data_IF_361002268445
#
_entry.id   IF_361002268445
#
_cell.length_a   1.000
_cell.length_b   1.000
_cell.length_c   1.000
_cell.angle_alpha   90.00
_cell.angle_beta   90.00
_cell.angle_gamma   90.00
#
_symmetry.space_group_name_H-M   'P 1'
#
loop_
_entity.id
_entity.type
_entity.pdbx_description
1 polymer ?
#
# COMPACT_ATOMS: atom_id res chain seq x y z
N UNK A 1 -16.91 -8.05 2.02
CA UNK A 1 -15.79 -8.59 0.80
C UNK A 1 -14.78 -8.02 1.05
N UNK A 2 -13.86 -8.70 0.66
CA UNK A 2 -12.35 -8.44 0.61
C UNK A 2 -12.55 -8.00 -0.57
N UNK A 3 -11.19 -6.14 -1.12
CA UNK A 3 -11.19 -5.42 -2.27
C UNK A 3 -9.91 -6.15 -2.44
N UNK A 4 -9.20 -6.68 -1.85
CA UNK A 4 -7.74 -6.69 -2.56
C UNK A 4 -7.76 -8.50 -2.94
N UNK A 5 -7.46 -8.96 -3.92
CA UNK A 5 -7.56 -10.16 -5.04
C UNK A 5 -6.25 -10.45 -5.87
N UNK A 6 -5.87 -11.53 -5.51
CA UNK A 6 -4.71 -12.12 -6.38
C UNK A 6 -4.40 -11.55 -7.65
N UNK A 7 -3.46 -10.98 -7.65
CA UNK A 7 -3.36 -10.44 -9.34
C UNK A 7 -2.63 -11.83 -10.00
N UNK A 8 -3.29 -11.32 -11.67
CA UNK A 8 -2.85 -12.52 -12.70
C UNK A 8 -1.58 -11.64 -13.09
N UNK A 9 -0.98 -12.82 -13.89
CA UNK A 9 0.30 -12.79 -14.52
C UNK A 9 1.31 -11.22 -15.09
N UNK A 10 0.53 -11.21 -15.67
CA UNK A 10 0.82 -9.61 -16.57
C UNK A 10 0.38 -8.75 -15.61
N UNK A 11 -0.76 -8.33 -14.52
CA UNK A 11 -1.16 -7.86 -13.72
C UNK A 11 0.81 -7.27 -12.29
N UNK A 12 1.26 -8.74 -12.31
CA UNK A 12 2.59 -9.10 -11.42
C UNK A 12 4.07 -8.36 -12.16
N UNK A 13 3.87 -8.63 -13.66
CA UNK A 13 4.96 -8.11 -14.37
C UNK A 13 4.58 -6.39 -14.62
N UNK A 14 3.67 -6.12 -14.29
CA UNK A 14 3.64 -4.55 -14.31
C UNK A 14 4.33 -3.84 -13.22
N UNK A 15 3.42 -4.87 -12.10
CA UNK A 15 3.92 -4.64 -11.05
C UNK A 15 5.45 -4.35 -10.49
N UNK A 16 5.76 -5.69 -11.41
CA UNK A 16 7.24 -5.84 -11.05
C UNK A 16 8.24 -4.46 -11.34
N UNK A 17 7.79 -3.96 -13.13
CA UNK A 17 8.33 -3.00 -13.35
C UNK A 17 8.25 -1.44 -12.72
N UNK A 18 7.07 -1.32 -12.24
CA UNK A 18 6.66 -0.29 -11.62
C UNK A 18 7.20 0.16 -10.36
N UNK A 19 7.74 -0.96 -9.76
CA UNK A 19 8.57 -1.45 -8.10
C UNK A 19 9.86 -0.93 -8.55
N UNK A 20 10.58 -1.80 -9.75
CA UNK A 20 11.72 -1.69 -9.95
C UNK A 20 12.54 -0.30 -10.59
N UNK A 21 11.50 0.90 -10.73
CA UNK A 21 11.79 2.29 -10.97
C UNK A 21 11.63 3.36 -10.05
N UNK A 22 10.72 2.66 -8.62
CA UNK A 22 10.70 2.69 -7.58
C UNK A 22 12.02 2.58 -6.36
N UNK A 23 12.72 2.00 -6.96
CA UNK A 23 13.65 0.98 -6.44
C UNK A 23 13.54 0.19 -5.18
N UNK A 24 12.29 -0.69 -5.56
CA UNK A 24 11.60 -1.52 -4.17
C UNK A 24 11.43 -2.76 -4.62
N UNK A 25 12.33 -3.43 -4.41
CA UNK A 25 12.44 -4.85 -4.14
C UNK A 25 11.43 -5.95 -2.91
N UNK A 26 10.29 -6.39 -3.84
CA UNK A 26 9.65 -7.09 -2.76
C UNK A 26 9.96 -8.66 -2.11
N UNK A 27 11.17 -8.40 -1.46
CA UNK A 27 11.87 -9.34 -0.85
C UNK A 27 11.17 -9.98 0.84
N UNK A 28 11.55 -10.86 1.15
CA UNK A 28 11.10 -11.15 2.56
C UNK A 28 11.26 -9.80 3.95
N UNK A 29 12.94 -9.02 3.70
CA UNK A 29 12.44 -8.15 4.35
C UNK A 29 11.57 -6.81 4.21
N UNK A 30 11.55 -6.11 3.00
CA UNK A 30 10.67 -5.08 2.54
C UNK A 30 9.17 -5.41 3.30
N UNK A 31 8.44 -6.76 2.39
CA UNK A 31 7.26 -7.46 2.81
C UNK A 31 6.71 -7.32 4.18
N UNK A 32 7.68 -7.64 5.19
CA UNK A 32 8.05 -7.25 6.67
C UNK A 32 7.51 -5.72 6.57
N UNK A 33 8.19 -4.79 6.66
CA UNK A 33 8.33 -3.77 7.20
C UNK A 33 6.75 -3.07 6.26
N UNK A 34 6.22 -3.64 4.94
CA UNK A 34 4.98 -2.83 4.68
C UNK A 34 3.66 -3.57 5.26
N UNK A 35 4.09 -4.24 6.19
CA UNK A 35 2.77 -4.75 6.89
C UNK A 35 2.30 -3.65 8.15
N UNK A 36 3.34 -2.68 7.90
CA UNK A 36 2.81 -1.19 8.59
C UNK A 36 2.46 -0.33 7.70
N UNK A 37 1.79 0.41 7.16
CA UNK A 37 1.16 1.19 6.24
C UNK A 37 2.05 2.79 6.32
N UNK A 38 3.00 2.80 7.22
CA UNK A 38 3.65 3.76 7.65
C UNK A 38 4.84 3.48 6.14
N UNK A 39 5.33 2.29 6.05
CA UNK A 39 6.36 2.55 5.22
C UNK A 39 5.88 2.23 3.43
N UNK A 40 4.72 2.12 3.41
CA UNK A 40 4.39 2.20 2.62
C UNK A 40 3.69 4.11 2.24
N UNK A 41 3.38 4.89 3.07
CA UNK A 41 2.88 5.86 2.95
C UNK A 41 4.09 6.92 2.72
N UNK A 42 5.59 6.13 2.92
CA UNK A 42 6.66 7.06 2.97
C UNK A 42 7.05 6.67 1.16
N UNK A 43 6.56 5.51 0.89
CA UNK A 43 6.87 5.39 -0.61
C UNK A 43 5.85 6.39 -1.30
N UNK A 44 4.56 6.62 -1.28
CA UNK A 44 3.70 7.48 -1.86
C UNK A 44 4.04 8.96 -1.46
N UNK A 45 4.53 8.98 -0.43
CA UNK A 45 5.16 10.96 -0.38
C UNK A 45 6.09 10.91 -0.86
N UNK A 46 6.78 10.25 -1.27
CA UNK A 46 7.93 10.59 -2.28
C UNK A 46 7.42 10.73 -3.48
N UNK A 47 6.55 10.09 -3.95
CA UNK A 47 6.17 10.46 -5.65
C UNK A 47 4.97 11.09 -5.41
N UNK A 48 4.49 11.39 -4.41
CA UNK A 48 2.96 12.55 -4.27
C UNK A 48 3.06 13.06 -2.71
N UNK A 49 3.83 13.82 -2.59
CA UNK A 49 3.87 14.36 -1.23
C UNK A 49 2.58 15.21 -0.30
N UNK A 50 1.78 15.43 -1.66
CA UNK A 50 0.30 16.25 -1.49
C UNK A 50 -0.72 15.47 -0.62
N UNK A 51 -0.56 14.14 -0.91
CA UNK A 51 -1.19 13.13 -0.35
C UNK A 51 -1.50 12.39 0.90
N UNK A 52 -0.11 12.42 1.52
CA UNK A 52 0.64 12.03 3.08
C UNK A 52 0.95 12.70 4.08
N UNK A 53 -0.07 12.77 4.54
CA UNK A 53 0.42 13.66 5.83
C UNK A 53 1.05 13.04 7.27
N UNK A 54 2.87 12.28 7.15
CA UNK A 54 3.47 11.68 7.89
C UNK A 54 3.31 11.72 9.67
N UNK A 55 3.35 13.01 9.63
CA UNK A 55 3.20 13.21 11.30
C UNK A 55 1.82 12.94 11.74
N UNK A 56 0.65 12.44 10.89
CA UNK A 56 -0.54 11.56 11.07
C UNK A 56 -0.10 9.94 12.03
N UNK A 57 1.37 9.23 11.82
CA UNK A 57 1.42 8.17 11.39
C UNK A 57 2.55 7.98 12.84
N UNK A 58 2.35 7.33 13.73
CA UNK A 58 3.10 6.40 14.50
C UNK A 58 3.44 4.97 14.32
N UNK A 59 5.11 4.67 14.24
CA UNK A 59 5.61 3.55 14.20
C UNK A 59 4.99 2.88 15.33
N UNK A 60 5.21 1.30 14.90
CA UNK A 60 3.68 0.56 15.87
C UNK A 60 3.97 -0.94 15.68
N UNK A 61 4.62 -1.03 16.92
CA UNK A 61 4.54 -2.73 16.82
C UNK A 61 3.46 -3.82 17.27
N UNK A 62 2.87 -4.82 16.56
CA UNK A 62 1.91 -5.59 16.72
C UNK A 62 1.34 -5.53 15.85
N UNK A 63 -0.06 -6.50 15.53
CA UNK A 63 -0.96 -6.72 14.63
C UNK A 63 -2.16 -5.08 14.82
N UNK A 64 -3.05 -5.19 15.85
CA UNK A 64 -3.66 -4.58 16.45
C UNK A 64 -3.51 -2.63 16.30
N UNK A 65 -2.37 -2.59 16.34
CA UNK A 65 -1.51 -1.26 16.17
C UNK A 65 -1.46 -1.02 14.35
N UNK A 66 -0.97 -2.47 13.70
CA UNK A 66 -0.33 -1.94 12.48
C UNK A 66 -1.99 -1.44 11.94
N UNK A 67 -3.09 -2.02 12.24
CA UNK A 67 -4.30 -1.70 11.56
C UNK A 67 -4.79 -0.22 11.99
N UNK A 68 -4.32 0.31 13.01
CA UNK A 68 -4.67 1.22 13.02
C UNK A 68 -4.40 2.69 12.40
N UNK A 69 -2.42 2.36 11.89
CA UNK A 69 -2.00 3.04 10.79
C UNK A 69 -2.50 2.79 9.48
N UNK A 70 -3.07 1.38 8.88
CA UNK A 70 -4.01 1.21 8.15
C UNK A 70 -5.49 1.94 7.68
N UNK A 71 -5.94 1.89 9.20
CA UNK A 71 -7.39 2.90 9.35
C UNK A 71 -6.95 4.39 8.90
N UNK A 72 -5.66 4.95 9.31
CA UNK A 72 -5.11 6.56 8.88
C UNK A 72 -4.79 6.50 7.53
N UNK A 73 -3.95 5.40 7.12
CA UNK A 73 -3.89 5.47 5.77
C UNK A 73 -5.12 5.62 4.54
N UNK A 74 -5.76 4.26 4.91
CA UNK A 74 -7.08 4.22 4.07
C UNK A 74 -7.91 5.89 4.16
N UNK A 75 -8.23 6.39 5.16
CA UNK A 75 -9.27 7.41 5.39
C UNK A 75 -8.18 8.47 5.05
N UNK A 76 -6.96 8.72 4.69
CA UNK A 76 -6.28 9.64 4.26
C UNK A 76 -5.64 10.08 2.85
N UNK A 77 -5.81 8.44 2.63
CA UNK A 77 -5.06 8.26 1.46
C UNK A 77 -5.61 7.64 0.36
N UNK A 78 -5.77 6.42 0.81
CA UNK A 78 -6.80 5.29 -0.08
C UNK A 78 -7.85 5.86 -1.00
N UNK A 79 -9.25 6.17 0.39
CA UNK A 79 -10.14 6.86 -0.08
C UNK A 79 -9.96 7.92 -1.25
N UNK A 80 -9.22 9.20 -1.04
CA UNK A 80 -9.04 10.21 -2.36
C UNK A 80 -8.57 9.51 -3.81
N UNK A 81 -8.00 8.50 -3.09
CA UNK A 81 -7.25 7.71 -4.68
C UNK A 81 -8.58 6.76 -5.58
N UNK A 82 -9.72 6.88 -4.78
CA UNK A 82 -10.87 6.28 -4.66
C UNK A 82 -10.53 4.13 -4.51
N UNK A 83 -9.83 4.50 -3.75
CA UNK A 83 -9.33 2.84 -3.40
C UNK A 83 -9.80 2.33 -1.99
N UNK A 84 -10.65 3.05 -1.64
CA UNK A 84 -10.68 2.55 -0.41
C UNK A 84 -10.92 1.06 0.71
N UNK A 85 -10.06 0.53 0.94
CA UNK A 85 -9.99 -0.82 1.42
C UNK A 85 -11.04 -0.94 3.15
N UNK A 86 -11.78 -2.38 3.05
CA UNK A 86 -11.96 -2.66 3.77
C UNK A 86 -11.21 -3.08 5.46
N UNK A 87 -12.02 -3.31 6.66
CA UNK A 87 -11.27 -3.91 7.73
C UNK A 87 -10.84 -5.24 7.80
N UNK A 88 -10.90 -6.42 6.80
CA UNK A 88 -10.72 -7.22 6.62
C UNK A 88 -9.24 -7.18 5.75
N UNK A 89 -9.37 -6.01 4.56
CA UNK A 89 -7.92 -6.06 4.09
C UNK A 89 -6.89 -5.55 4.84
N UNK A 90 -7.52 -4.69 5.43
CA UNK A 90 -6.09 -3.99 6.54
C UNK A 90 -5.88 -4.79 7.71
N UNK A 91 -6.83 -5.97 8.24
CA UNK A 91 -6.17 -6.99 8.87
C UNK A 91 -5.60 -8.12 7.97
N UNK A 92 -5.72 -8.47 6.66
CA UNK A 92 -4.77 -9.25 6.23
C UNK A 92 -3.54 -8.76 5.94
N UNK A 93 -3.25 -6.90 5.67
CA UNK A 93 -2.00 -6.26 5.51
C UNK A 93 -1.18 -6.30 6.67
N UNK A 94 -1.16 -5.99 7.52
CA UNK A 94 -1.34 -6.23 8.98
C UNK A 94 -0.88 -7.56 9.43
N UNK A 95 -1.24 -8.48 9.15
CA UNK A 95 -0.91 -10.08 8.93
C UNK A 95 0.35 -10.35 8.72
N UNK A 96 0.79 -9.25 6.80
CA UNK A 96 1.34 -9.72 6.14
C UNK A 96 1.17 -11.04 5.28
N UNK A 97 0.19 -10.64 4.67
CA UNK A 97 -0.84 -11.41 3.92
C UNK A 97 -0.29 -11.04 2.21
N UNK A 98 0.41 -11.49 1.34
CA UNK A 98 1.15 -11.28 0.09
C UNK A 98 0.20 -10.90 -0.76
N UNK A 99 -0.94 -11.69 -1.34
CA UNK A 99 -1.59 -11.35 -2.16
C UNK A 99 -2.74 -10.08 -1.75
N UNK A 100 -2.58 -9.88 -0.56
CA UNK A 100 -3.22 -8.35 -0.49
C UNK A 100 -2.11 -7.04 -0.10
N UNK A 101 -0.94 -7.43 -0.03
CA UNK A 101 -0.10 -6.22 -0.53
C UNK A 101 0.50 -6.00 -1.71
N UNK A 102 0.22 -7.38 -2.70
CA UNK A 102 0.45 -6.76 -4.14
C UNK A 102 -0.60 -6.58 -4.69
N UNK A 103 -1.75 -6.83 -4.47
CA UNK A 103 -2.79 -6.12 -5.07
C UNK A 103 -3.17 -5.05 -4.24
N UNK A 104 -2.65 -4.54 -3.39
CA UNK A 104 -2.76 -3.01 -2.97
C UNK A 104 -1.61 -2.10 -3.69
N UNK A 105 -0.60 -2.77 -4.09
CA UNK A 105 0.67 -1.92 -4.54
C UNK A 105 0.54 -1.95 -6.20
N UNK A 106 0.18 -2.94 -6.90
CA UNK A 106 -0.94 -2.63 -8.31
C UNK A 106 -1.86 -1.54 -7.98
N UNK A 107 -3.02 -1.45 -6.91
CA UNK A 107 -3.42 -0.34 -7.48
C UNK A 107 -2.82 1.48 -7.14
N UNK A 108 -1.94 0.97 -6.12
CA UNK A 108 -1.52 2.66 -6.14
C UNK A 108 -0.20 2.73 -7.55
N UNK A 109 0.13 2.05 -7.66
CA UNK A 109 0.84 1.68 -9.31
C UNK A 109 -0.57 2.47 -10.41
N UNK A 110 -1.45 2.16 -10.55
CA UNK A 110 -2.55 2.42 -11.61
C UNK A 110 -2.82 3.63 -11.08
N UNK A 111 -3.08 4.10 -9.65
CA UNK A 111 -3.42 5.28 -9.65
C UNK A 111 -2.39 6.30 -9.38
N UNK A 112 -1.09 6.14 -9.83
CA UNK A 112 0.16 6.88 -10.11
C UNK A 112 0.40 7.05 -11.43
N UNK A 113 0.57 6.33 -12.15
CA UNK A 113 0.23 6.35 -13.91
C UNK A 113 -0.86 7.36 -14.00
N UNK A 114 -2.07 6.75 -13.66
CA UNK A 114 -3.29 7.92 -13.56
C UNK A 114 -3.08 9.71 -13.39
N UNK A 115 -2.08 10.04 -12.32
CA UNK A 115 -1.93 10.92 -11.82
C UNK A 115 -1.04 11.63 -12.79
N UNK A 116 -0.08 10.84 -13.08
CA UNK A 116 1.04 11.72 -14.47
C UNK A 116 0.54 11.80 -15.71
N UNK A 117 -0.65 11.29 -16.16
CA UNK A 117 -1.42 11.37 -17.05
C UNK A 117 -2.26 13.09 -17.14
N UNK A 118 -1.84 13.41 -16.18
CA UNK A 118 -3.19 14.91 -16.00
C UNK A 118 -2.33 15.81 -16.60
#
# INVERSE_FOLDING_TARGET
MSRLVKLTDSQYEMLYDWLETHDIQLNRHTRNQFRDAVAIARVIERMHPEFVALHSYQPRTGVARLIDNWQIFNARVLTKLNMGITRLDMQRLATGNEDALESLLYGLMVADYSLLMR
#
